data_IF_175909670745
#
_entry.id   IF_175909670745
#
_cell.length_a   1.000
_cell.length_b   1.000
_cell.length_c   1.000
_cell.angle_alpha   90.00
_cell.angle_beta   90.00
_cell.angle_gamma   90.00
#
_symmetry.space_group_name_H-M   'P 1'
#
loop_
_entity.id
_entity.type
_entity.pdbx_description
1 polymer ?
#
# COMPACT_ATOMS: atom_id res chain seq x y z
N UNK A 1 9.66 4.86 -9.08
CA UNK A 1 8.46 4.81 -7.79
C UNK A 1 8.47 6.09 -7.09
N UNK A 2 7.09 6.60 -6.88
CA UNK A 2 6.96 8.17 -6.28
C UNK A 2 5.67 7.68 -5.16
N UNK A 3 6.21 8.12 -4.06
CA UNK A 3 5.41 8.02 -2.69
C UNK A 3 4.55 8.86 -3.29
N UNK A 4 3.18 8.78 -2.70
CA UNK A 4 2.19 9.94 -2.79
C UNK A 4 2.18 11.28 -2.90
N UNK A 5 2.11 12.23 -3.85
CA UNK A 5 2.33 13.82 -3.67
C UNK A 5 2.59 14.42 -2.42
N UNK A 6 1.50 14.23 -1.62
CA UNK A 6 1.22 14.57 -0.29
C UNK A 6 2.12 13.85 0.81
N UNK A 7 2.70 13.13 0.12
CA UNK A 7 3.56 13.01 1.24
C UNK A 7 5.59 12.71 1.04
N UNK A 8 5.79 13.67 0.27
CA UNK A 8 6.56 14.19 -0.13
C UNK A 8 6.96 15.75 0.44
N UNK A 9 8.50 15.68 1.34
CA UNK A 9 9.05 16.32 1.86
C UNK A 9 9.81 17.32 0.87
N UNK A 10 10.37 18.70 0.27
CA UNK A 10 10.65 18.88 -0.44
C UNK A 10 11.95 19.19 -0.41
N UNK A 11 12.69 17.89 -1.17
CA UNK A 11 14.24 17.28 -0.98
C UNK A 11 14.32 17.95 -1.96
N UNK A 12 15.90 19.27 -1.68
CA UNK A 12 16.58 19.87 -3.10
C UNK A 12 17.25 18.88 -3.96
N UNK A 13 16.86 18.89 -5.56
CA UNK A 13 17.62 18.70 -6.49
C UNK A 13 17.59 16.76 -6.44
N UNK A 14 18.18 16.51 -7.94
CA UNK A 14 18.14 14.84 -7.61
C UNK A 14 19.35 14.57 -7.71
N UNK A 15 20.00 15.08 -7.23
CA UNK A 15 21.95 14.49 -7.12
C UNK A 15 22.34 14.37 -5.32
N UNK A 16 21.94 15.35 -4.56
CA UNK A 16 21.83 15.21 -2.90
C UNK A 16 20.40 14.49 -2.29
N UNK A 17 20.78 12.94 -2.18
CA UNK A 17 19.33 12.34 -1.46
C UNK A 17 19.52 12.63 -0.06
N UNK A 18 20.15 13.69 0.65
CA UNK A 18 19.88 13.67 1.85
C UNK A 18 19.40 15.08 2.26
N UNK A 19 18.67 14.97 3.27
CA UNK A 19 17.95 16.53 3.87
C UNK A 19 19.24 17.51 4.55
N UNK A 20 19.22 18.50 3.54
CA UNK A 20 20.97 18.92 4.34
C UNK A 20 20.37 19.85 5.17
N UNK A 21 19.04 20.05 5.59
CA UNK A 21 18.83 20.99 7.35
C UNK A 21 18.66 19.93 8.33
N UNK A 22 18.70 18.94 8.08
CA UNK A 22 18.47 17.77 9.02
C UNK A 22 19.80 17.69 9.89
N UNK A 23 20.04 17.45 11.21
CA UNK A 23 20.90 17.44 12.05
C UNK A 23 20.61 15.33 12.47
N UNK A 24 21.36 14.73 11.79
CA UNK A 24 21.73 13.11 11.89
C UNK A 24 22.14 12.48 13.36
N UNK A 25 23.01 13.48 14.17
CA UNK A 25 23.80 13.02 15.05
C UNK A 25 22.61 13.11 16.17
N UNK A 26 21.57 13.96 16.39
CA UNK A 26 20.53 13.54 16.84
C UNK A 26 19.13 12.18 16.77
N UNK A 27 20.11 11.27 15.64
CA UNK A 27 18.97 10.43 15.21
C UNK A 27 17.95 10.41 14.25
N UNK A 28 18.10 9.14 13.32
CA UNK A 28 17.13 9.88 12.46
C UNK A 28 16.11 8.09 11.97
N UNK A 29 15.17 8.76 11.56
CA UNK A 29 14.48 7.08 10.77
C UNK A 29 14.26 7.32 9.22
N UNK A 30 14.99 6.28 8.38
CA UNK A 30 15.13 6.41 6.87
C UNK A 30 14.69 5.60 6.56
N UNK A 31 13.44 5.27 5.37
CA UNK A 31 13.51 4.36 4.17
C UNK A 31 14.03 4.38 2.77
N UNK A 32 14.75 3.27 3.22
CA UNK A 32 15.23 2.55 1.95
C UNK A 32 15.23 1.92 1.28
N UNK A 33 15.43 1.65 -0.13
CA UNK A 33 15.07 0.57 -1.50
C UNK A 33 16.69 0.38 -2.03
N UNK A 34 16.65 -0.86 -2.33
CA UNK A 34 17.78 -1.32 -3.34
C UNK A 34 17.06 -2.47 -4.46
N UNK A 35 17.65 -2.05 -5.46
CA UNK A 35 17.02 -2.55 -6.47
C UNK A 35 17.90 -3.40 -7.40
N UNK A 36 17.37 -4.62 -7.48
CA UNK A 36 18.36 -5.75 -8.64
C UNK A 36 18.78 -5.09 -9.91
N UNK A 37 19.80 -5.34 -10.81
CA UNK A 37 20.43 -4.82 -11.47
C UNK A 37 19.99 -6.05 -13.15
N UNK A 38 19.31 -5.17 -13.75
CA UNK A 38 18.66 -4.26 -14.25
C UNK A 38 17.07 -4.28 -13.63
N UNK A 39 17.00 -4.80 -12.80
CA UNK A 39 15.13 -4.67 -12.24
C UNK A 39 14.95 -6.64 -12.63
N UNK A 40 16.01 -7.63 -12.06
CA UNK A 40 15.80 -9.24 -12.35
C UNK A 40 14.90 -9.68 -11.36
N UNK A 41 13.84 -10.06 -11.87
CA UNK A 41 12.94 -10.89 -10.49
C UNK A 41 13.46 -11.99 -9.92
N UNK A 42 14.29 -11.63 -9.18
CA UNK A 42 15.37 -13.39 -8.97
C UNK A 42 14.81 -13.58 -7.59
N UNK A 43 13.97 -12.72 -6.31
CA UNK A 43 13.89 -12.98 -5.51
C UNK A 43 12.72 -13.77 -5.07
N UNK A 44 11.39 -14.00 -6.14
CA UNK A 44 10.56 -14.98 -6.09
C UNK A 44 8.99 -14.12 -6.89
N UNK A 45 7.71 -14.40 -6.69
CA UNK A 45 6.76 -14.06 -7.13
C UNK A 45 6.29 -13.92 -6.16
N UNK A 46 4.86 -12.70 -6.08
CA UNK A 46 3.53 -12.30 -5.45
C UNK A 46 2.33 -13.47 -5.86
N UNK A 47 1.84 -14.05 -4.88
CA UNK A 47 1.28 -14.84 -4.84
C UNK A 47 -0.14 -14.31 -3.93
N UNK A 48 -1.14 -13.87 -4.01
CA UNK A 48 -2.08 -13.40 -3.04
C UNK A 48 -2.09 -12.77 -2.36
N UNK A 49 -1.46 -11.84 -2.76
CA UNK A 49 -0.96 -10.62 -1.67
C UNK A 49 0.59 -10.67 -1.09
N UNK A 50 1.03 -12.02 -1.13
CA UNK A 50 2.01 -12.24 -0.31
C UNK A 50 3.39 -12.47 -1.52
N UNK A 51 4.75 -12.52 -0.19
CA UNK A 51 5.92 -12.81 -1.13
C UNK A 51 5.80 -14.22 -1.12
N UNK A 52 6.08 -14.85 -2.24
CA UNK A 52 6.58 -15.93 -2.12
C UNK A 52 7.76 -16.28 -2.77
N UNK A 53 8.97 -16.20 -1.79
CA UNK A 53 10.41 -16.06 -1.78
C UNK A 53 10.88 -17.71 -2.77
N UNK A 54 11.63 -16.96 -3.71
CA UNK A 54 12.42 -17.72 -4.34
C UNK A 54 13.53 -18.87 -3.45
N UNK A 55 14.33 -19.63 -3.61
CA UNK A 55 15.59 -19.44 -2.70
C UNK A 55 16.63 -18.88 -2.41
N UNK A 56 16.80 -18.18 -3.53
CA UNK A 56 18.11 -16.83 -3.20
C UNK A 56 17.05 -15.68 -2.50
N UNK A 57 15.83 -15.28 -2.92
CA UNK A 57 15.18 -14.55 -2.23
C UNK A 57 15.00 -14.94 -0.67
N UNK A 58 14.75 -15.70 -0.13
CA UNK A 58 15.13 -16.73 1.12
C UNK A 58 16.67 -16.04 1.99
N UNK A 59 17.61 -16.48 1.36
CA UNK A 59 19.08 -16.36 1.55
C UNK A 59 18.71 -14.85 1.67
N UNK A 60 18.35 -14.16 0.67
CA UNK A 60 18.04 -12.50 0.69
C UNK A 60 17.66 -12.05 2.08
N UNK A 61 16.50 -12.28 1.80
CA UNK A 61 15.74 -12.48 3.31
C UNK A 61 16.50 -12.35 4.83
N UNK A 62 16.89 -14.11 5.19
CA UNK A 62 17.68 -14.17 5.81
C UNK A 62 18.81 -13.07 5.84
N UNK A 63 20.08 -13.06 5.14
CA UNK A 63 20.88 -12.14 5.44
C UNK A 63 20.48 -10.33 5.67
N UNK A 64 19.02 -10.02 5.29
CA UNK A 64 18.54 -8.79 6.04
C UNK A 64 18.29 -8.84 7.58
N UNK A 65 17.58 -9.65 7.80
CA UNK A 65 17.12 -10.54 9.31
C UNK A 65 18.21 -10.15 10.44
N UNK A 66 19.67 -11.00 9.52
CA UNK A 66 20.99 -11.06 10.45
C UNK A 66 22.04 -9.79 10.00
N UNK A 67 21.60 -8.95 9.29
CA UNK A 67 21.99 -7.69 9.11
C UNK A 67 22.72 -6.86 10.30
N UNK A 68 23.42 -6.80 10.68
CA UNK A 68 24.05 -5.77 11.82
C UNK A 68 24.96 -4.72 11.36
N UNK A 69 24.85 -3.83 12.14
CA UNK A 69 25.38 -2.41 11.41
C UNK A 69 25.53 -1.33 12.90
N UNK A 70 26.61 -1.29 12.97
CA UNK A 70 26.65 -0.63 14.46
C UNK A 70 26.28 0.84 14.28
N UNK A 71 25.03 1.78 14.96
CA UNK A 71 24.02 2.76 14.78
C UNK A 71 23.33 2.58 14.28
N UNK A 72 22.86 1.76 13.49
CA UNK A 72 22.39 1.25 12.40
C UNK A 72 20.77 0.37 13.08
N UNK A 73 19.75 0.03 13.41
CA UNK A 73 18.85 -0.13 13.59
C UNK A 73 17.55 -0.64 12.59
N UNK A 74 17.97 -1.93 12.10
CA UNK A 74 16.91 -2.25 11.13
C UNK A 74 15.21 -2.81 11.91
N UNK A 75 14.43 -1.77 11.54
CA UNK A 75 12.87 -1.77 12.09
C UNK A 75 11.89 -2.64 11.00
N UNK A 76 11.46 -2.41 9.73
CA UNK A 76 10.46 -3.37 9.14
C UNK A 76 11.02 -3.19 7.48
N UNK A 77 11.04 -4.62 6.94
CA UNK A 77 11.85 -4.58 5.87
C UNK A 77 10.65 -5.95 5.13
N UNK A 78 10.50 -5.62 3.79
CA UNK A 78 10.30 -6.90 2.38
C UNK A 78 10.99 -6.59 1.51
N UNK A 79 11.49 -8.29 1.22
CA UNK A 79 11.90 -8.59 -0.24
C UNK A 79 11.35 -8.78 -1.27
N UNK A 80 11.21 -8.16 -2.57
CA UNK A 80 9.94 -8.13 -3.51
C UNK A 80 10.67 -8.45 -4.59
N UNK A 81 10.44 -9.28 -5.81
CA UNK A 81 10.68 -9.84 -7.01
C UNK A 81 12.16 -9.90 -7.11
N UNK A 82 11.90 -8.40 -7.36
CA UNK A 82 13.30 -7.53 -8.06
C UNK A 82 14.06 -6.82 -7.23
N UNK A 83 13.24 -6.38 -6.20
CA UNK A 83 13.93 -5.22 -4.87
C UNK A 83 13.67 -5.58 -3.38
N UNK A 84 14.21 -4.65 -2.66
CA UNK A 84 13.92 -4.60 -1.17
C UNK A 84 13.78 -2.94 -0.39
N UNK A 85 13.08 -3.59 0.36
CA UNK A 85 12.69 -1.99 0.77
C UNK A 85 12.79 -2.07 2.71
N UNK A 86 13.68 -1.29 3.20
CA UNK A 86 13.69 -1.42 4.52
C UNK A 86 13.57 -0.07 5.25
N UNK A 87 13.10 -0.03 6.31
CA UNK A 87 12.79 1.49 7.46
C UNK A 87 13.90 0.84 8.36
N UNK A 88 14.93 2.08 8.62
CA UNK A 88 16.16 2.37 9.50
C UNK A 88 16.17 3.32 10.31
N UNK A 89 16.35 2.59 11.67
CA UNK A 89 16.83 3.87 12.95
C UNK A 89 18.34 3.95 13.09
N UNK A 90 18.80 5.47 12.56
CA UNK A 90 20.26 5.52 13.09
C UNK A 90 20.17 6.37 14.13
N UNK A 91 20.68 5.34 15.23
CA UNK A 91 21.04 5.92 16.73
C UNK A 91 21.44 7.27 17.00
N UNK A 92 21.08 8.00 17.66
CA UNK A 92 21.66 9.48 18.22
C UNK A 92 23.04 8.92 18.82
N UNK A 93 23.65 10.14 18.40
CA UNK A 93 25.85 10.17 19.14
C UNK A 93 26.24 9.15 18.36
N UNK A 94 25.97 9.20 17.30
CA UNK A 94 27.01 8.66 16.08
C UNK A 94 27.77 9.78 15.40
N UNK A 95 29.03 9.59 15.78
CA UNK A 95 30.50 9.98 15.15
C UNK A 95 29.56 10.54 13.25
N UNK A 96 29.49 9.85 12.64
CA UNK A 96 28.85 9.47 11.25
C UNK A 96 27.51 8.94 10.71
N UNK A 97 26.64 9.15 11.60
CA UNK A 97 25.73 8.30 11.40
C UNK A 97 24.78 7.74 9.53
N UNK A 98 25.14 9.04 8.57
CA UNK A 98 25.43 8.99 7.40
C UNK A 98 26.27 7.76 6.45
N UNK A 99 27.45 7.52 7.42
CA UNK A 99 28.48 6.87 6.95
C UNK A 99 27.56 5.03 7.48
N UNK A 100 27.50 5.40 8.57
CA UNK A 100 26.72 3.81 9.07
C UNK A 100 25.48 3.58 8.29
N UNK A 101 24.61 4.38 7.83
CA UNK A 101 23.67 4.12 7.03
C UNK A 101 23.97 3.44 5.42
N UNK A 102 25.23 4.19 5.02
CA UNK A 102 25.98 3.58 3.53
C UNK A 102 26.59 2.10 3.88
N UNK A 103 27.39 2.09 5.03
CA UNK A 103 28.03 0.84 5.55
C UNK A 103 26.99 -0.46 5.92
N UNK A 104 25.35 0.05 6.49
CA UNK A 104 24.67 -1.00 6.29
C UNK A 104 24.00 -1.35 4.75
N UNK A 105 23.95 -0.94 4.03
CA UNK A 105 23.36 -0.99 2.70
C UNK A 105 24.41 -1.58 1.80
N UNK A 106 25.68 -1.22 1.67
CA UNK A 106 26.82 -1.45 1.11
C UNK A 106 27.39 -2.68 1.49
N UNK A 107 27.07 -3.54 3.28
CA UNK A 107 27.10 -4.65 3.37
C UNK A 107 26.17 -5.76 2.71
N UNK A 108 24.95 -4.95 3.01
CA UNK A 108 24.16 -6.19 2.93
C UNK A 108 23.86 -6.13 1.31
N UNK A 109 24.57 -5.30 0.32
CA UNK A 109 24.54 -5.67 -1.08
C UNK A 109 25.76 -6.75 -1.39
N UNK A 110 26.87 -6.55 -0.89
CA UNK A 110 27.89 -7.34 -1.10
C UNK A 110 27.52 -8.54 -0.15
N UNK A 111 27.21 -8.91 0.95
CA UNK A 111 27.13 -10.26 1.35
C UNK A 111 26.02 -11.06 0.19
N UNK A 112 24.84 -10.01 0.07
CA UNK A 112 23.79 -10.63 -1.21
C UNK A 112 23.88 -11.23 -2.31
N UNK A 113 25.07 -10.20 -3.03
CA UNK A 113 25.69 -10.68 -4.67
C UNK A 113 26.87 -11.87 -4.07
N UNK A 114 27.70 -11.66 -2.88
CA UNK A 114 27.92 -13.26 -2.72
C UNK A 114 27.47 -14.55 -2.70
N UNK A 115 26.25 -14.43 -2.08
CA UNK A 115 25.23 -15.72 -1.78
C UNK A 115 24.71 -16.09 -3.61
N UNK A 116 24.69 -14.84 -4.00
CA UNK A 116 23.87 -15.04 -5.65
C UNK A 116 24.87 -15.62 -6.22
N UNK A 117 26.23 -15.19 -6.42
CA UNK A 117 27.29 -16.00 -6.95
C UNK A 117 27.60 -17.88 -6.55
N UNK A 118 27.84 -17.72 -5.42
CA UNK A 118 27.28 -18.56 -4.75
C UNK A 118 26.59 -20.10 -5.28
N UNK A 119 25.19 -19.73 -5.12
CA UNK A 119 24.22 -20.83 -5.69
C UNK A 119 24.61 -20.83 -7.01
N UNK A 120 25.02 -19.55 -7.78
CA UNK A 120 25.04 -20.39 -9.97
C UNK A 120 25.79 -20.93 -9.90
N UNK A 121 26.75 -21.28 -8.97
CA UNK A 121 28.01 -22.06 -9.22
C UNK A 121 27.24 -23.26 -8.51
N UNK A 122 26.76 -23.40 -7.18
CA UNK A 122 26.21 -24.68 -7.14
C UNK A 122 25.37 -25.12 -8.58
N UNK A 123 24.62 -24.26 -8.73
CA UNK A 123 23.69 -24.93 -10.44
C UNK A 123 24.25 -25.13 -11.30
N UNK A 124 26.11 -24.54 -11.56
CA UNK A 124 26.54 -24.94 -13.08
C UNK A 124 26.75 -26.04 -12.48
N UNK A 125 27.79 -26.80 -11.40
CA UNK A 125 28.54 -27.83 -10.82
C UNK A 125 27.32 -28.87 -10.86
N UNK A 126 25.90 -28.70 -10.48
CA UNK A 126 25.00 -29.50 -10.32
C UNK A 126 24.86 -30.05 -11.67
N UNK A 127 24.34 -29.23 -12.73
CA UNK A 127 24.04 -29.74 -14.39
C UNK A 127 25.04 -30.20 -15.38
N UNK A 128 26.60 -29.98 -14.70
CA UNK A 128 27.63 -30.51 -15.59
C UNK A 128 27.53 -32.04 -14.78
N UNK A 129 27.77 -31.84 -13.94
CA UNK A 129 27.84 -33.39 -13.21
C UNK A 129 26.09 -34.82 -13.44
N UNK A 130 25.69 -33.99 -13.81
CA UNK A 130 24.33 -34.87 -14.05
C UNK A 130 24.57 -35.04 -15.76
N UNK A 131 25.92 -35.02 -16.04
CA UNK A 131 26.13 -36.18 -17.83
C UNK A 131 26.87 -37.30 -17.07
N UNK A 132 25.67 -38.59 -17.11
CA UNK A 132 26.02 -39.79 -17.02
C UNK A 132 26.45 -39.78 -18.39
N UNK A 133 27.79 -40.64 -18.68
CA UNK A 133 28.64 -40.97 -19.85
C UNK A 133 28.26 -41.16 -20.87
N UNK A 134 27.55 -40.32 -21.82
CA UNK A 134 27.98 -40.67 -23.25
C UNK A 134 29.36 -40.88 -23.96
N UNK A 135 28.97 -42.41 -24.04
CA UNK A 135 30.39 -43.62 -24.98
C UNK A 135 29.99 -43.00 -26.33
N UNK A 136 30.96 -42.56 -26.99
CA UNK A 136 30.91 -42.34 -28.38
C UNK A 136 30.33 -42.99 -29.15
N UNK A 137 28.53 -42.75 -29.89
CA UNK A 137 28.25 -43.12 -30.24
C UNK A 137 27.19 -42.15 -31.15
N UNK A 138 26.93 -42.15 -32.68
CA UNK A 138 26.43 -40.96 -33.88
C UNK A 138 25.41 -40.83 -33.53
N UNK A 139 25.03 -39.90 -33.47
CA UNK A 139 23.41 -39.32 -33.25
C UNK A 139 22.74 -37.81 -33.80
N UNK A 140 23.22 -37.41 -34.60
CA UNK A 140 22.70 -36.05 -34.61
C UNK A 140 21.27 -35.68 -34.14
N UNK A 141 20.13 -35.03 -33.97
CA UNK A 141 18.88 -35.28 -33.26
C UNK A 141 18.83 -33.63 -33.85
N UNK A 142 18.21 -33.31 -34.69
CA UNK A 142 18.58 -31.60 -35.05
C UNK A 142 17.05 -31.12 -34.10
N UNK A 143 16.81 -31.30 -32.85
CA UNK A 143 14.92 -30.62 -32.36
C UNK A 143 15.45 -30.45 -31.15
N UNK A 144 16.80 -30.38 -30.36
CA UNK A 144 16.77 -30.50 -28.91
C UNK A 144 17.59 -29.10 -29.06
N UNK A 145 17.08 -28.11 -28.63
CA UNK A 145 17.72 -26.54 -28.36
C UNK A 145 18.12 -27.10 -26.98
N UNK A 146 19.53 -26.43 -27.10
CA UNK A 146 20.66 -26.84 -25.52
C UNK A 146 19.84 -25.83 -24.66
N UNK A 147 20.07 -26.32 -23.40
CA UNK A 147 19.49 -25.28 -22.21
C UNK A 147 20.29 -24.11 -22.00
N UNK A 148 19.20 -23.02 -22.00
CA UNK A 148 20.19 -21.74 -21.89
C UNK A 148 20.48 -21.63 -20.57
N UNK A 149 22.26 -21.92 -20.40
CA UNK A 149 23.04 -21.81 -19.34
C UNK A 149 22.70 -19.85 -19.20
N UNK A 150 21.95 -19.20 -18.72
CA UNK A 150 21.54 -17.80 -18.40
C UNK A 150 22.70 -17.62 -17.84
N UNK A 151 23.83 -16.49 -18.55
CA UNK A 151 25.07 -15.96 -18.18
C UNK A 151 24.65 -15.31 -16.78
N UNK A 152 25.06 -15.59 -15.94
CA UNK A 152 25.56 -15.12 -14.83
C UNK A 152 25.85 -13.59 -14.60
N UNK A 153 25.10 -12.83 -14.59
CA UNK A 153 25.25 -11.18 -14.56
C UNK A 153 26.49 -11.68 -13.15
N UNK A 154 27.13 -10.05 -13.97
CA UNK A 154 28.85 -9.74 -12.55
C UNK A 154 27.73 -8.86 -11.45
N UNK A 155 26.96 -8.50 -11.61
CA UNK A 155 26.50 -7.55 -10.90
C UNK A 155 24.73 -8.27 -9.68
N UNK A 156 24.36 -8.12 -8.48
CA UNK A 156 22.98 -8.64 -8.17
C UNK A 156 22.01 -7.16 -8.20
N UNK A 157 22.99 -6.05 -7.75
CA UNK A 157 22.22 -5.07 -7.24
C UNK A 157 22.29 -3.82 -8.31
N UNK A 158 21.90 -3.04 -8.41
CA UNK A 158 21.78 -1.35 -9.10
C UNK A 158 22.92 -0.71 -8.58
N UNK A 159 23.65 0.15 -9.07
CA UNK A 159 24.79 0.89 -7.92
C UNK A 159 24.08 2.05 -7.47
N UNK A 160 24.49 2.30 -6.06
CA UNK A 160 23.77 2.84 -4.88
C UNK A 160 22.06 2.12 -4.65
N UNK A 161 21.62 3.64 -3.87
CA UNK A 161 20.28 2.82 -3.14
C UNK A 161 19.33 4.38 -3.23
N UNK A 162 18.28 4.42 -2.88
CA UNK A 162 16.98 5.14 -2.69
C UNK A 162 16.63 5.43 -1.27
N UNK A 163 16.95 6.46 -1.04
CA UNK A 163 16.86 6.40 0.41
C UNK A 163 15.80 8.00 0.59
N UNK A 164 14.47 7.96 1.64
CA UNK A 164 13.97 8.87 2.59
C UNK A 164 13.86 9.49 4.18
N UNK A 165 14.09 10.83 4.09
CA UNK A 165 14.05 11.08 5.77
C UNK A 165 12.90 10.74 6.34
N UNK A 166 12.33 9.80 6.60
CA UNK A 166 10.59 10.18 7.70
C UNK A 166 10.79 11.26 8.65
N UNK A 167 10.48 12.64 8.46
CA UNK A 167 10.19 13.74 9.33
C UNK A 167 9.20 14.08 10.57
N UNK A 168 8.39 12.43 10.69
CA UNK A 168 7.16 12.71 11.13
C UNK A 168 6.84 11.21 11.90
N UNK A 169 6.19 10.85 13.00
CA UNK A 169 5.52 10.22 13.47
C UNK A 169 4.62 9.50 11.96
N UNK A 170 3.96 9.88 11.78
CA UNK A 170 2.92 9.97 10.73
C UNK A 170 3.57 9.53 9.29
N UNK A 171 4.52 9.93 9.25
CA UNK A 171 5.55 9.29 7.81
C UNK A 171 6.25 8.16 8.03
N UNK A 172 6.83 7.97 8.92
CA UNK A 172 6.95 6.63 9.77
C UNK A 172 6.19 5.77 9.83
N UNK A 173 4.76 6.05 10.52
CA UNK A 173 3.52 4.72 9.96
C UNK A 173 3.63 4.88 8.75
N UNK A 174 3.41 5.71 7.53
CA UNK A 174 2.90 5.43 6.20
C UNK A 174 4.05 4.57 5.67
N UNK A 175 5.28 5.08 6.05
CA UNK A 175 5.96 3.84 5.47
C UNK A 175 5.91 2.68 6.16
N UNK A 176 5.66 2.16 7.13
CA UNK A 176 5.51 1.33 7.75
C UNK A 176 4.41 0.03 6.92
N UNK A 177 3.49 0.91 7.04
CA UNK A 177 2.48 0.48 5.83
C UNK A 177 2.69 0.15 4.65
N UNK A 178 3.17 1.25 4.27
CA UNK A 178 3.80 1.24 2.55
C UNK A 178 4.64 -0.69 2.63
N UNK A 179 5.16 -1.05 3.35
CA UNK A 179 6.27 -2.10 3.45
C UNK A 179 5.40 -3.64 3.44
N UNK A 180 4.43 -3.05 4.56
CA UNK A 180 3.45 -4.51 4.97
C UNK A 180 2.43 -4.39 3.70
N UNK A 181 2.03 -3.43 2.93
CA UNK A 181 1.01 -3.80 1.79
C UNK A 181 2.07 -3.43 0.60
N UNK A 182 3.54 -3.79 0.57
CA UNK A 182 4.23 -3.93 -0.48
C UNK A 182 3.44 -4.88 -1.95
N UNK A 183 3.56 -6.28 -1.36
CA UNK A 183 3.36 -7.35 -2.25
C UNK A 183 1.86 -7.36 -1.97
N UNK A 184 0.92 -6.95 -1.53
CA UNK A 184 -0.61 -6.50 -2.37
C UNK A 184 -0.57 -5.82 -3.57
N UNK A 185 0.44 -4.41 -3.30
CA UNK A 185 -0.10 -3.03 -3.85
C UNK A 185 0.77 -3.61 -5.30
N UNK A 186 1.86 -4.93 -5.38
CA UNK A 186 2.52 -5.52 -6.31
C UNK A 186 1.74 -6.09 -6.93
N UNK A 187 0.90 -7.15 -6.20
CA UNK A 187 -0.27 -8.44 -6.79
C UNK A 187 -1.26 -7.01 -7.85
N UNK A 188 -1.44 -5.70 -7.38
CA UNK A 188 -2.88 -5.25 -8.17
C UNK A 188 -2.07 -4.60 -9.04
N UNK A 189 -1.27 -3.93 -9.33
CA UNK A 189 -0.42 -3.07 -10.21
C UNK A 189 -0.19 -3.85 -11.48
N UNK A 190 0.47 -5.47 -11.26
CA UNK A 190 1.12 -6.06 -12.13
C UNK A 190 0.01 -7.51 -12.69
N UNK A 191 -0.45 -7.85 -11.54
CA UNK A 191 -1.51 -9.08 -11.84
C UNK A 191 -2.79 -9.20 -11.71
N UNK A 192 -3.38 -8.25 -11.44
CA UNK A 192 -4.71 -7.58 -11.62
C UNK A 192 -4.80 -6.08 -11.37
N UNK A 193 -4.43 -5.56 -12.53
CA UNK A 193 -4.82 -3.98 -12.81
C UNK A 193 -6.02 -3.35 -13.02
N UNK A 194 -6.83 -4.41 -13.18
CA UNK A 194 -8.15 -4.51 -13.31
C UNK A 194 -8.83 -3.53 -11.72
N UNK A 195 -8.74 -4.06 -10.93
CA UNK A 195 -8.83 -3.94 -9.38
C UNK A 195 -8.84 -2.74 -8.88
N UNK A 196 -7.40 -1.69 -9.68
CA UNK A 196 -6.39 -0.20 -9.38
C UNK A 196 -7.43 0.63 -10.61
N UNK A 197 -7.98 -0.14 -11.57
CA UNK A 197 -8.55 0.77 -12.74
C UNK A 197 -9.48 1.69 -12.47
N UNK A 198 -9.31 2.93 -12.90
CA UNK A 198 -10.24 4.20 -12.50
C UNK A 198 -11.22 3.97 -13.63
N UNK A 199 -12.85 3.74 -13.13
CA UNK A 199 -13.41 3.64 -14.05
C UNK A 199 -14.28 5.42 -13.66
N UNK A 200 -14.20 5.77 -15.15
CA UNK A 200 -15.08 7.34 -15.39
C UNK A 200 -15.56 7.53 -16.55
N UNK A 201 -16.81 7.70 -17.32
CA UNK A 201 -17.82 8.01 -16.07
C UNK A 201 -17.86 6.69 -15.73
N UNK A 202 -18.60 6.69 -14.10
CA UNK A 202 -19.03 5.63 -13.49
C UNK A 202 -20.62 5.80 -13.91
N UNK A 203 -21.26 4.36 -14.58
CA UNK A 203 -22.98 4.63 -14.59
C UNK A 203 -23.43 3.68 -13.67
N UNK A 204 -24.50 4.66 -13.01
CA UNK A 204 -25.57 4.25 -11.88
C UNK A 204 -26.21 4.84 -12.21
N UNK A 205 -27.80 4.17 -11.61
CA UNK A 205 -28.92 5.16 -11.60
C UNK A 205 -28.86 5.92 -10.06
N UNK A 206 -27.92 5.12 -9.07
CA UNK A 206 -27.97 6.39 -7.92
C UNK A 206 -26.52 7.17 -8.17
N UNK A 207 -26.59 7.49 -8.84
CA UNK A 207 -25.06 8.55 -9.33
C UNK A 207 -26.55 9.26 -10.22
N UNK A 208 -25.94 10.97 -10.12
CA UNK A 208 -27.06 12.10 -10.57
C UNK A 208 -26.97 11.85 -12.29
N UNK A 209 -27.99 11.72 -13.50
CA UNK A 209 -27.73 12.05 -14.84
C UNK A 209 -26.90 13.22 -15.15
N UNK A 210 -25.96 13.02 -15.70
CA UNK A 210 -25.44 14.31 -16.66
C UNK A 210 -24.06 14.68 -15.75
N UNK A 211 -23.86 13.87 -14.19
CA UNK A 211 -22.48 14.14 -13.31
C UNK A 211 -21.33 12.93 -13.69
N UNK A 212 -20.06 13.86 -13.84
CA UNK A 212 -19.28 12.60 -14.63
C UNK A 212 -18.13 12.45 -13.23
N UNK A 213 -19.09 11.53 -12.54
CA UNK A 213 -18.43 10.73 -11.01
C UNK A 213 -16.95 9.53 -11.70
N UNK A 214 -16.12 9.68 -10.88
CA UNK A 214 -15.20 8.18 -11.12
C UNK A 214 -14.77 7.51 -10.24
N UNK A 215 -14.26 6.55 -10.48
CA UNK A 215 -14.56 5.57 -9.12
C UNK A 215 -13.27 4.21 -9.61
N UNK A 216 -12.91 3.54 -8.43
CA UNK A 216 -11.78 2.89 -7.98
C UNK A 216 -12.65 1.78 -7.31
N UNK A 217 -12.61 0.24 -7.89
CA UNK A 217 -13.10 -0.76 -7.31
C UNK A 217 -14.20 -1.17 -7.53
N UNK A 218 -15.41 -1.65 -6.50
CA UNK A 218 -16.33 -2.50 -6.85
C UNK A 218 -17.72 -1.17 -7.31
N UNK A 219 -17.74 -1.44 -8.25
CA UNK A 219 -19.06 -0.57 -9.08
C UNK A 219 -20.07 -1.14 -8.78
N UNK A 220 -20.57 -2.13 -8.25
CA UNK A 220 -21.90 -3.36 -7.71
C UNK A 220 -22.35 -3.17 -6.96
N UNK A 221 -21.26 -2.26 -5.61
CA UNK A 221 -21.90 -1.80 -4.49
C UNK A 221 -23.19 -0.32 -4.88
N UNK A 222 -23.16 0.08 -6.18
CA UNK A 222 -23.75 1.24 -6.61
C UNK A 222 -25.31 0.50 -7.14
N UNK A 223 -25.75 -0.52 -6.78
CA UNK A 223 -26.75 -1.61 -7.14
C UNK A 223 -27.77 -0.56 -6.49
N UNK A 224 -29.26 -0.04 -7.45
CA UNK A 224 -30.34 0.71 -6.76
C UNK A 224 -31.34 -0.49 -5.28
N UNK A 225 -30.67 -1.71 -5.30
CA UNK A 225 -31.04 -3.07 -4.03
C UNK A 225 -30.61 -2.53 -3.03
N UNK A 226 -29.42 -2.14 -3.03
CA UNK A 226 -28.03 -1.63 -1.64
C UNK A 226 -28.83 -0.93 -1.00
N UNK A 227 -28.74 -1.31 -0.04
CA UNK A 227 -29.13 -0.63 1.38
C UNK A 227 -28.04 0.54 1.90
N UNK A 228 -27.45 1.46 1.32
CA UNK A 228 -26.60 2.37 1.69
C UNK A 228 -27.29 3.46 3.09
N UNK A 229 -26.17 3.13 3.93
CA UNK A 229 -25.77 4.06 4.79
C UNK A 229 -25.24 5.57 5.25
N UNK A 230 -25.79 6.51 4.82
CA UNK A 230 -24.62 7.45 4.72
C UNK A 230 -24.09 7.51 6.03
N UNK A 231 -23.21 7.96 6.07
CA UNK A 231 -22.21 7.49 7.80
C UNK A 231 -21.76 9.31 8.19
N UNK A 232 -22.29 9.74 8.97
CA UNK A 232 -21.62 11.00 9.83
C UNK A 232 -20.65 10.71 11.29
N UNK A 233 -19.58 11.12 11.60
CA UNK A 233 -19.11 10.99 13.08
C UNK A 233 -18.84 12.51 13.34
N UNK A 234 -18.97 13.09 13.70
CA UNK A 234 -18.82 14.68 14.19
C UNK A 234 -17.41 14.45 14.29
N UNK A 235 -16.51 15.22 14.11
CA UNK A 235 -15.37 15.31 14.76
C UNK A 235 -15.06 15.93 16.36
N UNK A 236 -16.10 16.19 16.85
CA UNK A 236 -16.44 16.53 18.13
C UNK A 236 -15.98 15.26 18.98
N UNK A 237 -16.11 13.69 18.22
CA UNK A 237 -16.50 12.56 19.04
C UNK A 237 -14.88 11.84 19.03
N UNK A 238 -14.67 12.92 19.76
CA UNK A 238 -12.45 12.59 19.73
C UNK A 238 -11.86 11.29 20.95
N UNK A 239 -12.96 10.96 21.49
CA UNK A 239 -12.39 10.05 23.10
C UNK A 239 -12.61 8.71 22.54
N UNK A 240 -11.56 7.87 23.18
CA UNK A 240 -11.78 6.31 22.45
C UNK A 240 -12.90 5.62 22.39
N UNK A 241 -13.70 5.66 24.22
CA UNK A 241 -14.65 5.23 24.06
C UNK A 241 -15.48 5.66 23.52
N UNK A 242 -16.10 6.73 23.00
CA UNK A 242 -17.22 7.47 22.46
C UNK A 242 -16.80 6.89 20.99
N UNK A 243 -15.67 7.19 20.55
CA UNK A 243 -15.56 6.24 18.77
C UNK A 243 -15.61 5.03 19.12
N UNK A 244 -15.31 4.12 19.52
CA UNK A 244 -15.60 2.53 19.92
C UNK A 244 -16.95 2.54 20.16
N UNK A 245 -18.32 3.68 21.01
CA UNK A 245 -19.49 2.83 20.95
C UNK A 245 -20.03 3.42 19.43
N UNK A 246 -19.40 4.28 19.25
CA UNK A 246 -20.11 4.80 17.64
C UNK A 246 -20.01 3.79 16.58
N UNK A 247 -18.89 3.35 16.72
CA UNK A 247 -18.25 2.29 15.50
C UNK A 247 -18.98 1.21 15.64
N UNK A 248 -19.15 0.73 16.60
CA UNK A 248 -19.60 -0.49 17.12
C UNK A 248 -21.51 -0.37 16.75
N UNK A 249 -22.15 0.90 16.76
CA UNK A 249 -23.62 1.18 16.44
C UNK A 249 -23.60 0.58 14.79
N UNK A 250 -22.93 1.36 14.05
CA UNK A 250 -22.46 1.16 12.41
C UNK A 250 -22.62 0.06 12.34
N UNK A 251 -21.60 -0.47 13.19
CA UNK A 251 -20.90 -2.46 12.32
C UNK A 251 -22.63 -2.97 12.95
N UNK A 252 -22.99 -2.85 13.40
CA UNK A 252 -24.84 -3.41 14.02
C UNK A 252 -25.50 -3.22 12.54
N UNK A 253 -25.39 -1.97 12.11
CA UNK A 253 -25.90 -1.75 10.86
C UNK A 253 -25.57 -2.84 9.72
N UNK A 254 -23.91 -2.80 9.43
CA UNK A 254 -23.38 -3.76 8.68
C UNK A 254 -24.20 -5.05 8.75
N UNK A 255 -23.89 -5.64 9.73
CA UNK A 255 -24.76 -6.91 10.47
C UNK A 255 -26.33 -7.04 9.91
N UNK A 256 -26.75 -6.03 9.88
CA UNK A 256 -27.88 -5.95 9.70
C UNK A 256 -28.26 -5.86 7.77
N UNK A 257 -26.98 -6.06 6.95
CA UNK A 257 -27.15 -5.78 5.95
C UNK A 257 -26.85 -4.46 5.15
N UNK A 258 -26.33 -3.62 5.54
CA UNK A 258 -26.39 -1.94 5.01
C UNK A 258 -25.05 -1.81 4.61
N UNK A 259 -24.62 -1.12 3.42
CA UNK A 259 -23.52 -0.66 3.09
C UNK A 259 -22.85 0.68 3.71
N UNK A 260 -21.75 1.27 4.44
CA UNK A 260 -21.68 2.59 5.11
C UNK A 260 -21.09 3.25 3.77
N UNK A 261 -21.41 4.50 3.64
CA UNK A 261 -20.84 5.14 2.64
C UNK A 261 -20.77 6.76 3.37
N UNK A 262 -19.19 7.24 3.66
CA UNK A 262 -18.77 8.11 4.03
C UNK A 262 -17.23 8.66 3.49
N UNK A 263 -17.04 9.75 3.64
CA UNK A 263 -15.69 10.90 3.62
C UNK A 263 -14.54 10.01 4.45
N UNK A 264 -14.86 9.64 5.39
CA UNK A 264 -13.52 8.96 6.21
C UNK A 264 -12.27 10.33 6.43
N UNK A 265 -13.25 11.36 7.01
CA UNK A 265 -12.52 12.42 7.76
C UNK A 265 -12.15 12.36 8.74
N UNK A 266 -13.02 12.43 9.58
CA UNK A 266 -12.83 12.77 11.10
C UNK A 266 -12.53 11.75 11.85
N UNK A 267 -11.69 11.47 13.41
CA UNK A 267 -11.14 10.55 13.81
C UNK A 267 -11.97 9.56 13.98
N UNK A 268 -13.32 9.60 14.29
CA UNK A 268 -14.49 8.57 14.46
C UNK A 268 -14.44 7.84 13.28
N UNK A 269 -14.86 8.43 11.82
CA UNK A 269 -14.82 8.03 10.78
C UNK A 269 -13.81 6.87 10.12
N UNK A 270 -12.66 7.21 10.63
CA UNK A 270 -11.21 7.14 10.55
C UNK A 270 -11.22 5.44 11.56
N UNK A 271 -11.50 5.68 12.40
CA UNK A 271 -11.67 4.24 12.69
C UNK A 271 -12.59 3.32 12.75
N UNK A 272 -14.06 3.71 12.38
CA UNK A 272 -14.76 3.10 11.63
C UNK A 272 -14.10 2.37 10.06
N UNK A 273 -13.53 3.12 9.19
CA UNK A 273 -12.70 2.33 7.78
C UNK A 273 -12.38 1.29 8.40
N UNK A 274 -10.91 1.61 9.51
CA UNK A 274 -10.24 0.74 9.48
C UNK A 274 -10.34 -0.52 10.24
N UNK A 275 -12.10 -0.23 10.90
CA UNK A 275 -13.10 -1.53 11.37
C UNK A 275 -13.87 -2.09 10.29
N UNK A 276 -14.00 -1.15 9.38
CA UNK A 276 -14.46 -1.59 7.96
C UNK A 276 -13.65 -3.33 7.21
N UNK A 277 -12.36 -2.09 7.49
CA UNK A 277 -11.25 -2.90 6.81
C UNK A 277 -11.32 -4.01 7.27
N UNK A 278 -11.07 -4.39 8.31
CA UNK A 278 -10.60 -5.83 9.27
C UNK A 278 -11.67 -6.71 9.50
N UNK A 279 -13.02 -6.28 9.13
CA UNK A 279 -13.94 -6.93 9.51
C UNK A 279 -14.53 -7.60 8.03
N UNK A 280 -14.32 -8.96 7.83
CA UNK A 280 -14.45 -9.81 6.54
C UNK A 280 -15.58 -9.53 6.13
N UNK A 281 -16.30 -9.78 5.05
CA UNK A 281 -16.86 -9.47 4.03
C UNK A 281 -17.53 -8.25 3.64
N UNK A 282 -17.18 -7.22 4.87
CA UNK A 282 -18.10 -5.77 5.21
C UNK A 282 -17.75 -4.82 3.94
N UNK A 283 -18.76 -4.18 3.58
CA UNK A 283 -18.98 -3.86 2.32
C UNK A 283 -18.77 -2.18 2.40
N UNK A 284 -18.29 -1.34 1.88
CA UNK A 284 -18.19 -0.16 2.17
C UNK A 284 -17.86 0.79 1.09
N UNK A 285 -18.55 2.07 1.11
CA UNK A 285 -18.01 3.56 -0.29
C UNK A 285 -17.52 4.23 0.37
N UNK A 286 -16.17 4.61 0.35
CA UNK A 286 -15.52 5.86 0.45
C UNK A 286 -15.62 6.74 -0.47
N UNK A 287 -16.15 8.03 -0.56
CA UNK A 287 -15.91 9.53 -1.56
C UNK A 287 -15.21 10.36 -0.83
N UNK A 288 -14.66 10.47 -1.72
CA UNK A 288 -13.10 11.39 -2.14
C UNK A 288 -13.59 12.54 -1.54
N UNK A 289 -12.87 13.65 -0.76
CA UNK A 289 -13.19 14.89 -0.67
C UNK A 289 -12.60 15.88 -1.78
N UNK A 290 -11.18 15.55 -2.26
CA UNK A 290 -10.74 16.11 -3.04
C UNK A 290 -10.70 15.52 -4.54
N UNK A 291 -10.69 16.14 -5.54
CA UNK A 291 -10.56 15.37 -6.73
C UNK A 291 -9.78 14.15 -7.00
N UNK A 292 -10.48 13.39 -7.78
CA UNK A 292 -9.58 11.81 -8.35
C UNK A 292 -8.65 12.18 -9.58
N UNK A 293 -7.71 12.18 -9.37
CA UNK A 293 -6.54 12.44 -10.21
C UNK A 293 -6.21 11.61 -11.15
N UNK A 294 -6.13 11.87 -12.25
CA UNK A 294 -5.78 11.09 -13.69
C UNK A 294 -4.87 9.96 -13.17
N UNK A 295 -3.93 10.20 -12.58
CA UNK A 295 -3.12 9.03 -12.29
C UNK A 295 -3.21 8.38 -10.70
N UNK A 296 -4.94 8.49 -9.79
CA UNK A 296 -4.77 8.66 -8.75
C UNK A 296 -4.41 6.79 -7.86
N UNK A 297 -3.78 6.45 -7.13
CA UNK A 297 -3.67 5.46 -6.21
C UNK A 297 -4.36 5.49 -5.14
N UNK A 298 -4.42 4.07 -4.88
CA UNK A 298 -5.40 4.53 -3.61
C UNK A 298 -4.35 4.20 -2.37
N UNK A 299 -5.06 4.53 -1.08
CA UNK A 299 -3.85 4.27 0.22
C UNK A 299 -3.73 3.07 0.55
N UNK A 300 -2.22 2.64 0.76
CA UNK A 300 -2.22 1.28 0.79
C UNK A 300 -2.80 0.31 2.21
N UNK A 301 -3.77 0.75 2.89
CA UNK A 301 -4.40 0.17 3.85
C UNK A 301 -5.72 0.06 3.23
N UNK A 302 -6.27 0.51 2.05
CA UNK A 302 -7.40 0.12 1.66
C UNK A 302 -7.15 -0.67 0.29
N UNK A 303 -6.16 -1.39 0.23
CA UNK A 303 -5.70 -2.53 -1.09
C UNK A 303 -6.10 -4.09 -0.58
N UNK A 304 -6.37 -4.14 0.62
CA UNK A 304 -7.17 -5.74 1.13
C UNK A 304 -8.79 -5.51 0.88
N UNK A 305 -8.86 -4.38 0.95
CA UNK A 305 -10.64 -4.41 0.67
C UNK A 305 -11.21 -4.03 -0.77
N UNK A 306 -10.04 -4.09 -1.47
CA UNK A 306 -10.30 -3.40 -3.10
C UNK A 306 -10.05 -4.73 -3.96
N UNK A 307 -9.00 -5.81 -3.07
CA UNK A 307 -8.66 -6.44 -3.95
C UNK A 307 -9.78 -7.58 -3.59
N UNK A 308 -10.76 -8.12 -2.35
CA UNK A 308 -11.84 -8.44 -2.37
C UNK A 308 -13.17 -7.98 -2.55
N UNK A 309 -13.24 -7.36 -3.18
CA UNK A 309 -14.56 -6.53 -4.64
C UNK A 309 -15.20 -5.81 -2.84
N UNK A 310 -14.59 -5.62 -1.81
CA UNK A 310 -15.15 -4.96 -1.41
C UNK A 310 -15.52 -3.26 -0.64
N UNK A 311 -14.91 -2.49 -1.22
CA UNK A 311 -14.61 -0.91 -1.77
C UNK A 311 -15.05 -0.73 -2.86
N UNK A 312 -15.41 0.70 -2.66
CA UNK A 312 -15.50 1.46 -4.14
C UNK A 312 -15.33 2.45 -3.46
N UNK A 313 -14.09 3.36 -4.02
CA UNK A 313 -13.71 4.47 -3.96
C UNK A 313 -14.07 5.58 -4.87
N UNK A 314 -15.49 6.05 -4.24
CA UNK A 314 -15.62 7.51 -5.34
C UNK A 314 -15.80 8.25 -5.43
N UNK A 315 -14.96 9.31 -6.55
CA UNK A 315 -14.52 11.04 -6.44
C UNK A 315 -15.95 11.78 -7.66
N UNK A 316 -15.89 12.67 -7.07
CA UNK A 316 -17.05 13.63 -7.26
C UNK A 316 -16.82 14.31 -8.14
N UNK A 317 -17.66 14.67 -9.37
CA UNK A 317 -17.14 15.51 -10.18
C UNK A 317 -16.64 17.21 -9.81
N UNK A 318 -17.40 17.46 -9.12
CA UNK A 318 -17.28 19.06 -8.26
C UNK A 318 -16.10 19.30 -7.40
N UNK A 319 -15.36 18.07 -7.50
CA UNK A 319 -14.43 18.46 -6.03
C UNK A 319 -13.45 18.85 -6.56
N UNK A 320 -12.72 19.91 -5.90
CA UNK A 320 -11.47 20.73 -6.11
C UNK A 320 -10.69 19.92 -5.37
N UNK A 321 -9.04 20.75 -5.43
CA UNK A 321 -7.54 20.28 -4.49
C UNK A 321 -8.01 20.93 -3.26
N UNK A 322 -9.21 21.81 -2.74
CA UNK A 322 -9.29 22.59 -1.48
C UNK A 322 -9.76 21.58 -0.83
N UNK A 323 -9.16 21.17 0.61
CA UNK A 323 -9.61 20.45 1.83
C UNK A 323 -10.22 21.88 3.15
N UNK A 324 -11.56 21.94 2.53
CA UNK A 324 -12.34 23.01 3.79
C UNK A 324 -13.33 22.74 4.37
N UNK A 325 -13.92 23.62 5.22
CA UNK A 325 -15.42 23.34 5.97
C UNK A 325 -16.42 23.19 4.20
N UNK A 326 -16.54 24.09 3.82
CA UNK A 326 -17.68 24.31 2.76
C UNK A 326 -17.26 22.77 1.46
N UNK A 327 -16.24 21.93 1.09
CA UNK A 327 -16.11 20.93 0.61
C UNK A 327 -16.59 19.98 1.72
N UNK A 328 -15.80 19.65 2.80
CA UNK A 328 -16.64 18.82 3.69
C UNK A 328 -18.16 19.08 3.69
N UNK A 329 -19.03 20.06 4.11
CA UNK A 329 -20.34 19.85 3.80
C UNK A 329 -21.39 19.33 2.87
N UNK A 330 -20.27 19.98 1.49
CA UNK A 330 -20.85 19.18 0.81
C UNK A 330 -20.87 18.18 0.34
N UNK A 331 -19.81 17.33 0.09
CA UNK A 331 -19.46 15.93 0.45
C UNK A 331 -20.28 15.17 1.25
N UNK A 332 -20.83 15.75 2.27
CA UNK A 332 -21.87 15.09 3.33
C UNK A 332 -23.24 14.97 2.75
N UNK A 333 -23.58 15.80 2.27
CA UNK A 333 -24.68 16.24 1.25
C UNK A 333 -25.28 15.50 0.18
N UNK A 334 -23.88 15.32 -0.70
CA UNK A 334 -23.84 14.63 -1.74
C UNK A 334 -24.14 12.85 -1.30
N UNK A 335 -23.01 12.19 -0.20
CA UNK A 335 -23.86 10.98 0.18
C UNK A 335 -24.35 10.72 0.61
N UNK A 336 -25.51 11.61 1.32
CA UNK A 336 -26.95 11.28 1.96
C UNK A 336 -27.52 11.70 1.05
N UNK A 337 -27.79 12.31 -0.14
CA UNK A 337 -28.37 12.04 -1.49
C UNK A 337 -27.97 10.72 -1.96
N UNK A 338 -26.61 9.99 -2.43
CA UNK A 338 -26.38 8.69 -2.79
C UNK A 338 -27.61 8.24 -2.08
N UNK A 339 -26.85 8.03 -0.46
CA UNK A 339 -27.65 6.80 0.12
C UNK A 339 -29.34 6.76 -0.21
N UNK A 340 -29.59 7.89 -0.37
CA UNK A 340 -31.50 8.51 -0.19
C UNK A 340 -32.25 7.77 -1.81
N UNK A 341 -31.21 7.73 -2.69
CA UNK A 341 -31.66 6.90 -3.60
C UNK A 341 -31.65 5.66 -3.87
N UNK A 342 -31.19 5.03 -2.71
CA UNK A 342 -30.90 3.93 -2.59
C UNK A 342 -32.44 3.05 -1.90
N UNK A 343 -32.81 1.58 -2.21
CA UNK A 343 -33.63 0.91 -1.30
C UNK A 343 -33.08 0.78 -0.24
N UNK A 344 -34.57 1.79 0.52
CA UNK A 344 -34.00 1.45 2.39
C UNK A 344 -32.48 2.13 2.72
N UNK A 345 -32.13 3.21 1.91
CA UNK A 345 -31.29 4.03 2.63
C UNK A 345 -31.17 4.68 3.39
N UNK A 346 -30.69 5.18 4.17
CA UNK A 346 -30.75 6.35 5.38
C UNK A 346 -29.15 7.09 5.39
N UNK A 347 -29.64 7.90 6.63
CA UNK A 347 -28.62 8.97 6.93
C UNK A 347 -27.81 8.25 8.67
N UNK A 348 -27.25 8.29 9.19
CA UNK A 348 -26.92 8.44 10.32
C UNK A 348 -25.97 9.14 11.00
N UNK A 349 -25.98 10.27 11.86
CA UNK A 349 -25.34 11.00 12.01
C UNK A 349 -25.14 10.99 13.73
N UNK A 350 -23.80 11.04 14.27
CA UNK A 350 -23.30 10.59 15.88
C UNK A 350 -22.59 12.04 16.07
N UNK A 351 -23.17 12.71 17.22
CA UNK A 351 -22.27 13.95 18.24
C UNK A 351 -22.10 13.36 19.31
N UNK A 352 -21.17 14.18 20.12
CA UNK A 352 -21.25 14.21 21.18
C UNK A 352 -22.65 15.07 21.46
N UNK A 353 -23.26 14.88 22.81
CA UNK A 353 -24.35 15.85 23.71
C UNK A 353 -23.74 15.94 25.00
N UNK A 354 -24.36 16.37 25.82
CA UNK A 354 -24.06 16.18 26.87
C UNK A 354 -24.28 15.06 28.04
N UNK A 355 -24.96 14.41 27.67
CA UNK A 355 -25.33 12.87 28.79
C UNK A 355 -24.45 11.78 27.67
N UNK A 356 -23.98 12.03 26.78
CA UNK A 356 -23.06 10.91 25.57
C UNK A 356 -23.47 11.37 24.08
N UNK A 357 -23.15 10.32 23.44
CA UNK A 357 -23.60 10.58 21.83
C UNK A 357 -24.74 10.45 21.50
N UNK A 358 -25.34 11.39 20.65
CA UNK A 358 -26.37 11.86 20.05
C UNK A 358 -26.67 11.50 19.08
N UNK A 359 -27.39 10.47 18.29
CA UNK A 359 -27.97 9.78 16.94
C UNK A 359 -28.30 10.65 16.33
N UNK A 360 -28.80 10.85 15.28
CA UNK A 360 -30.19 11.40 14.03
C UNK A 360 -29.56 10.61 13.24
N UNK A 361 -31.14 9.87 12.98
CA UNK A 361 -31.39 9.20 11.97
C UNK A 361 -32.13 10.18 10.73
N UNK A 362 -31.90 10.04 8.99
CA UNK A 362 -31.94 10.88 8.00
C UNK A 362 -33.10 9.79 7.16
N UNK A 363 -33.58 9.92 7.04
CA UNK A 363 -34.70 7.96 5.85
C UNK A 363 -35.52 8.93 5.75
N UNK A 364 -36.14 8.66 4.03
CA UNK A 364 -36.94 8.03 3.63
C UNK A 364 -38.23 7.88 4.48
N UNK A 365 -39.08 8.23 5.02
CA UNK A 365 -40.25 7.72 5.63
C UNK A 365 -40.92 7.12 4.51
#
# INVERSE_FOLDING_TARGET
MRLSKKMKPAYASAHHRRYRSYDYDRGAVVFATVVTEPRRRLFGRVVEGRMALSALGERVAAALQSQRTEGVALHEWVVMPDHAHFLLHLKPGQREPLRALGSFVGGFKSYTTRLYWEMAHEEARTTEGARPGLSAGAGRNPGRTPPVVCAIADTLWQAGYHDWLCISRRFIESCRAYIAYNPLKYELQHNRPEALRIREPIDSPLLADGEYWKGVGATNLLDPQARLLAVRISRRVDTAAAIAAAVARILRGVDAGFIPVCGFVSPGERALRDALIALPGARFIQVEVEAMPVDYRPASPLLPALQEGRLLLLGRPEATDLFDRAACLALNASILALARRSAGGMGCYARLGPNGLIWHSEGQS
#
